data_IF_980329253117
#
_entry.id   IF_980329253117
#
_cell.length_a   1.000
_cell.length_b   1.000
_cell.length_c   1.000
_cell.angle_alpha   90.00
_cell.angle_beta   90.00
_cell.angle_gamma   90.00
#
_symmetry.space_group_name_H-M   'P 1'
#
loop_
_entity.id
_entity.type
_entity.pdbx_description
1 polymer ?
#
# COMPACT_ATOMS: atom_id res chain seq x y z
N UNK A 1 -21.18 -10.06 12.14
CA UNK A 1 -20.51 -9.79 10.72
C UNK A 1 -19.02 -10.26 10.80
N UNK A 2 -18.49 -11.26 9.84
CA UNK A 2 -17.45 -11.87 10.06
C UNK A 2 -16.07 -10.75 9.58
N UNK A 3 -15.30 -10.52 10.73
CA UNK A 3 -13.71 -9.94 9.77
C UNK A 3 -12.84 -10.52 10.17
N UNK A 4 -12.39 -11.28 8.93
CA UNK A 4 -11.37 -11.78 9.08
C UNK A 4 -10.07 -11.45 9.41
N UNK A 5 -9.49 -11.55 10.13
CA UNK A 5 -8.25 -11.68 10.80
C UNK A 5 -6.89 -11.56 9.71
N UNK A 6 -6.36 -11.07 9.07
CA UNK A 6 -4.89 -11.12 8.24
C UNK A 6 -3.38 -10.87 8.69
N UNK A 7 -2.41 -11.61 8.22
CA UNK A 7 -1.47 -11.30 9.21
C UNK A 7 -0.50 -10.91 7.66
N UNK A 8 0.73 -9.76 8.36
CA UNK A 8 1.04 -8.91 6.60
C UNK A 8 1.68 -10.15 6.22
N UNK A 9 2.38 -11.23 6.63
CA UNK A 9 3.06 -12.97 5.88
C UNK A 9 1.65 -12.66 4.79
N UNK A 10 0.52 -13.08 5.40
CA UNK A 10 -0.56 -13.54 4.31
C UNK A 10 -0.65 -12.72 3.50
N UNK A 11 -0.69 -10.80 3.24
CA UNK A 11 -0.93 -10.06 2.66
C UNK A 11 0.54 -10.08 1.70
N UNK A 12 1.57 -10.49 1.64
CA UNK A 12 2.70 -10.58 1.08
C UNK A 12 2.52 -11.55 0.11
N UNK A 13 1.56 -12.76 0.23
CA UNK A 13 1.72 -13.83 -0.67
C UNK A 13 0.52 -13.29 -1.74
N UNK A 14 -0.24 -12.01 -1.96
CA UNK A 14 -1.29 -11.94 -2.88
C UNK A 14 -1.07 -11.07 -3.34
N UNK A 15 -1.56 -10.86 -4.91
CA UNK A 15 -1.04 -9.91 -5.49
C UNK A 15 -1.79 -8.68 -5.71
N UNK A 16 -1.40 -7.65 -5.50
CA UNK A 16 -2.00 -6.39 -5.27
C UNK A 16 -2.46 -5.96 -6.43
N UNK A 17 -3.60 -5.51 -7.10
CA UNK A 17 -4.52 -5.08 -8.61
C UNK A 17 -5.21 -4.13 -8.10
N UNK A 18 -4.63 -3.22 -9.24
CA UNK A 18 -5.74 -2.02 -9.32
C UNK A 18 -6.69 -2.01 -10.38
N UNK A 19 -8.18 -1.69 -9.18
CA UNK A 19 -9.18 -2.48 -10.32
C UNK A 19 -9.72 -1.44 -11.19
N UNK A 20 -9.10 -0.05 -10.64
CA UNK A 20 -9.74 0.89 -12.04
C UNK A 20 -8.80 0.50 -13.37
N UNK A 21 -7.64 -0.19 -13.42
CA UNK A 21 -6.79 0.10 -14.52
C UNK A 21 -6.71 -1.55 -14.94
N UNK A 22 -6.94 -2.62 -13.93
CA UNK A 22 -6.49 -3.08 -14.21
C UNK A 22 -4.86 -4.43 -13.87
N UNK A 23 -4.34 -3.63 -13.86
CA UNK A 23 -3.02 -3.73 -13.60
C UNK A 23 -2.31 -3.85 -12.32
N UNK A 24 -1.27 -5.39 -12.40
CA UNK A 24 -0.94 -6.05 -11.08
C UNK A 24 0.45 -4.95 -10.56
N UNK A 25 0.05 -4.51 -9.50
CA UNK A 25 1.26 -3.91 -8.80
C UNK A 25 2.30 -4.86 -7.70
N UNK A 26 2.30 -5.84 -8.19
CA UNK A 26 2.45 -6.85 -7.41
C UNK A 26 2.51 -7.46 -5.82
N UNK A 27 3.17 -7.47 -5.23
CA UNK A 27 2.88 -8.17 -3.73
C UNK A 27 3.62 -7.07 -2.72
N UNK A 28 2.82 -6.93 -1.78
CA UNK A 28 3.14 -5.87 -0.74
C UNK A 28 4.64 -6.40 -0.09
N UNK A 29 5.39 -5.42 0.21
CA UNK A 29 6.86 -5.48 0.47
C UNK A 29 7.12 -4.98 1.88
N UNK A 30 5.65 -3.80 1.97
CA UNK A 30 6.13 -3.12 3.73
C UNK A 30 4.41 -2.56 4.01
N UNK A 31 4.57 -2.56 5.06
CA UNK A 31 3.28 -2.05 5.84
C UNK A 31 3.23 -0.71 6.57
N UNK A 32 2.98 0.27 6.86
CA UNK A 32 2.97 1.14 6.93
C UNK A 32 1.90 1.30 8.18
N UNK A 33 2.19 1.72 9.64
CA UNK A 33 1.24 1.95 11.16
C UNK A 33 1.86 2.51 11.48
N UNK A 34 1.00 3.23 12.10
CA UNK A 34 0.72 4.31 13.48
C UNK A 34 1.30 3.98 14.42
N UNK A 35 1.64 4.98 15.52
CA UNK A 35 2.52 4.03 16.72
C UNK A 35 1.27 3.69 17.70
N UNK A 36 0.04 4.18 17.52
CA UNK A 36 -1.13 4.15 17.94
C UNK A 36 -1.67 2.45 17.64
N UNK A 37 -0.83 1.58 16.60
CA UNK A 37 -1.16 0.70 16.02
C UNK A 37 -2.39 0.55 14.95
N UNK A 38 -2.64 1.86 14.13
CA UNK A 38 -3.83 1.73 13.00
C UNK A 38 -2.69 1.49 11.56
N UNK A 39 -3.35 0.65 11.04
CA UNK A 39 -2.66 0.58 10.17
C UNK A 39 -2.81 1.55 8.66
N UNK A 40 -1.78 2.17 8.69
CA UNK A 40 -1.97 3.23 7.34
C UNK A 40 -2.08 3.01 6.01
N UNK A 41 -1.53 1.97 5.82
CA UNK A 41 -1.39 1.74 4.60
C UNK A 41 -0.18 0.79 4.17
N UNK A 42 -0.38 -0.08 2.72
CA UNK A 42 0.93 -1.32 2.32
C UNK A 42 1.44 -0.24 1.24
N UNK A 43 2.91 -1.07 1.18
CA UNK A 43 3.45 -0.35 0.18
C UNK A 43 3.73 -1.70 -1.27
N UNK A 44 4.11 -1.27 -2.23
CA UNK A 44 3.92 -2.19 -3.75
C UNK A 44 5.49 -2.07 -3.79
N UNK A 45 5.75 -2.63 -4.82
CA UNK A 45 7.00 -2.32 -5.64
C UNK A 45 6.58 -1.97 -6.73
N UNK A 46 5.23 -1.65 -7.23
CA UNK A 46 4.98 -1.93 -8.98
C UNK A 46 5.63 -2.36 -9.99
N UNK A 47 5.16 -2.25 -10.96
CA UNK A 47 5.47 -2.99 -12.28
C UNK A 47 7.06 -2.94 -12.23
N UNK A 48 7.03 -1.55 -12.53
CA UNK A 48 8.90 -1.56 -13.27
C UNK A 48 10.20 -2.15 -11.69
N UNK A 49 9.48 -2.37 -11.00
CA UNK A 49 10.50 -2.70 -9.70
C UNK A 49 10.41 -4.26 -9.75
N UNK A 50 10.00 -4.62 -10.58
CA UNK A 50 9.94 -6.16 -10.79
C UNK A 50 11.45 -6.40 -11.44
N UNK A 51 11.91 -5.23 -12.11
CA UNK A 51 13.02 -6.20 -13.20
C UNK A 51 14.26 -5.74 -12.80
N UNK A 52 14.13 -4.44 -11.93
CA UNK A 52 15.19 -4.14 -11.39
C UNK A 52 15.07 -3.95 -9.60
N UNK A 53 16.35 -3.76 -8.82
CA UNK A 53 16.67 -3.24 -7.19
C UNK A 53 15.30 -2.50 -7.16
N UNK A 54 14.80 -2.85 -6.34
CA UNK A 54 13.70 -1.92 -5.81
C UNK A 54 14.17 -0.61 -4.84
N UNK A 55 13.82 0.35 -5.27
CA UNK A 55 14.23 1.50 -4.13
C UNK A 55 12.98 2.17 -3.93
N UNK A 56 13.25 3.02 -2.96
CA UNK A 56 11.83 3.44 -2.09
C UNK A 56 11.66 4.60 -3.03
N UNK A 57 12.28 5.06 -4.31
CA UNK A 57 11.29 5.70 -5.14
C UNK A 57 10.40 5.39 -6.14
N UNK A 58 10.63 3.53 -6.70
CA UNK A 58 10.05 3.07 -7.32
C UNK A 58 8.87 2.33 -6.74
N UNK A 59 8.78 2.53 -5.66
CA UNK A 59 7.51 1.88 -4.47
C UNK A 59 5.75 2.94 -4.73
N UNK A 60 4.99 2.35 -4.36
CA UNK A 60 3.81 2.73 -4.48
C UNK A 60 3.52 2.66 -3.07
N UNK A 61 2.91 3.60 -2.31
CA UNK A 61 2.57 3.60 -1.01
C UNK A 61 0.74 3.52 -1.47
N UNK A 62 -0.31 2.67 -0.42
CA UNK A 62 -1.60 2.48 -1.38
C UNK A 62 -1.96 2.78 0.41
N UNK A 63 -2.67 4.25 0.50
CA UNK A 63 -3.35 3.98 1.75
C UNK A 63 -4.27 3.11 2.28
N UNK A 64 -4.75 2.59 3.45
CA UNK A 64 -5.28 1.80 3.91
C UNK A 64 -6.94 1.84 3.34
N UNK A 65 -7.67 2.92 2.86
CA UNK A 65 -8.88 3.05 2.34
C UNK A 65 -9.23 2.87 0.89
N UNK A 66 -7.89 3.05 0.36
CA UNK A 66 -7.90 2.60 -1.19
C UNK A 66 -7.66 1.00 -1.36
N UNK A 67 -8.17 0.20 -0.18
CA UNK A 67 -8.14 -1.13 -0.38
C UNK A 67 -9.21 -1.94 -0.68
N UNK A 68 -10.38 -2.61 -1.53
CA UNK A 68 -11.28 -2.50 -1.51
C UNK A 68 -11.83 -4.01 -1.13
N UNK A 69 -10.57 -4.49 -1.55
CA UNK A 69 -10.96 -6.08 -0.83
C UNK A 69 -10.07 -6.97 -1.00
N UNK A 70 -10.24 -7.68 0.29
CA UNK A 70 -8.88 -8.74 0.57
C UNK A 70 -9.41 -10.48 -0.16
N UNK A 71 -9.18 -10.53 -0.62
CA UNK A 71 -9.51 -11.91 -1.35
C UNK A 71 -8.26 -13.44 -1.25
N UNK A 72 -8.71 -14.09 -1.74
CA UNK A 72 -7.69 -15.46 -1.52
C UNK A 72 -6.62 -15.21 -1.69
N UNK A 73 -6.22 -15.03 -3.31
CA UNK A 73 -5.06 -14.71 -4.23
C UNK A 73 -4.99 -13.11 -4.35
N UNK A 74 -5.48 -12.52 -4.16
CA UNK A 74 -5.30 -10.77 -4.22
C UNK A 74 -5.58 -10.17 -3.45
N UNK A 75 -5.28 -9.16 -3.58
CA UNK A 75 -6.07 -7.52 -2.97
C UNK A 75 -6.26 -6.43 -3.83
N UNK A 76 -7.16 -6.65 -4.14
CA UNK A 76 -8.02 -5.33 -4.88
C UNK A 76 -7.92 -3.80 -4.48
N UNK A 77 -7.19 -3.06 -5.10
CA UNK A 77 -7.07 -0.93 -4.50
C UNK A 77 -7.66 -0.67 -5.71
N UNK A 78 -7.71 0.34 -5.23
CA UNK A 78 -8.08 1.88 -6.60
C UNK A 78 -7.33 2.67 -6.56
N UNK A 79 -6.62 3.16 -7.55
CA UNK A 79 -6.46 4.22 -6.77
C UNK A 79 -5.88 4.62 -8.91
N UNK A 80 -6.55 5.89 -8.80
CA UNK A 80 -6.97 6.66 -10.20
C UNK A 80 -5.80 7.86 -10.24
N UNK A 81 -5.56 8.06 -11.32
CA UNK A 81 -4.66 8.54 -12.27
C UNK A 81 -2.86 8.57 -12.02
N UNK A 82 -2.24 9.20 -11.88
CA UNK A 82 -0.52 8.92 -11.79
C UNK A 82 -0.55 8.43 -10.19
N UNK A 83 -0.24 7.25 -9.98
CA UNK A 83 0.14 7.19 -8.59
C UNK A 83 1.06 6.20 -8.53
N UNK A 84 1.94 6.47 -9.60
CA UNK A 84 3.45 6.50 -9.76
C UNK A 84 4.54 6.75 -8.74
N UNK A 85 4.02 8.32 -8.00
CA UNK A 85 4.97 8.68 -6.91
C UNK A 85 3.87 9.36 -5.88
N UNK A 86 2.87 8.15 -5.69
CA UNK A 86 2.40 8.32 -4.49
C UNK A 86 2.55 8.17 -3.01
N UNK A 87 4.12 7.28 -3.03
CA UNK A 87 4.70 7.10 -1.65
C UNK A 87 5.12 8.51 -1.05
N UNK A 88 5.99 9.04 -2.13
CA UNK A 88 6.75 10.78 -1.90
C UNK A 88 5.53 11.69 -0.96
N UNK A 89 4.20 11.75 -1.66
CA UNK A 89 3.32 12.23 -1.69
C UNK A 89 3.15 12.01 -0.23
N UNK A 90 2.63 10.94 -0.11
CA UNK A 90 2.35 10.09 1.33
C UNK A 90 3.22 11.29 2.49
N UNK A 91 4.33 10.64 1.90
CA UNK A 91 5.31 10.79 3.11
C UNK A 91 5.13 12.44 3.47
N UNK A 92 5.19 13.33 2.57
CA UNK A 92 4.91 14.15 3.28
C UNK A 92 3.80 14.75 4.12
N UNK A 93 2.65 14.23 3.48
CA UNK A 93 1.12 14.22 4.12
C UNK A 93 1.04 13.98 5.33
N UNK A 94 1.88 12.12 5.56
CA UNK A 94 1.70 12.04 6.90
C UNK A 94 3.04 12.82 7.80
N UNK A 95 4.32 13.78 7.26
CA UNK A 95 4.97 14.34 7.99
C UNK A 95 4.35 15.27 8.54
N UNK A 96 3.71 15.92 7.69
CA UNK A 96 2.60 17.07 8.40
C UNK A 96 1.65 17.13 9.46
N UNK A 97 0.83 15.65 9.47
CA UNK A 97 0.24 14.89 10.34
C UNK A 97 0.99 15.03 11.68
N UNK A 98 2.20 14.28 11.87
CA UNK A 98 2.72 13.90 12.86
C UNK A 98 2.92 15.16 13.27
N UNK A 99 3.76 16.42 12.80
CA UNK A 99 3.96 17.55 13.64
C UNK A 99 2.84 17.82 14.73
N UNK A 100 1.40 17.86 13.85
CA UNK A 100 0.63 18.44 14.51
C UNK A 100 0.11 17.57 16.03
N UNK A 101 0.94 16.18 16.08
CA UNK A 101 0.44 15.10 16.75
C UNK A 101 1.92 15.19 17.64
N UNK A 102 2.56 16.04 17.64
CA UNK A 102 3.76 15.92 18.30
C UNK A 102 3.96 15.77 19.61
N UNK A 103 5.10 14.99 20.25
CA UNK A 103 4.77 14.60 21.40
C UNK A 103 5.89 15.11 22.30
#
# INVERSE_FOLDING_TARGET
>A
MNQRQYSFAELTRKSVINDADGKELGKACDLIFSSCGNVCGIVVPGKKSIIKSITSADTIYIPWNRIMKIGADAVLVELVGNYASTMSDADTQNQEQNKDISY
#
